data_IF_111428675007
#
_entry.id   IF_111428675007
#
_cell.length_a   1.000
_cell.length_b   1.000
_cell.length_c   1.000
_cell.angle_alpha   90.00
_cell.angle_beta   90.00
_cell.angle_gamma   90.00
#
_symmetry.space_group_name_H-M   'P 1'
#
loop_
_entity.id
_entity.type
_entity.pdbx_description
1 polymer ?
#
# COMPACT_ATOMS: atom_id res chain seq x y z
N UNK A 1 20.39 -8.91 2.13
CA UNK A 1 19.06 -8.56 2.21
C UNK A 1 18.21 -7.87 0.97
N UNK A 2 17.05 -8.07 0.30
CA UNK A 2 16.46 -7.37 -1.09
C UNK A 2 15.88 -6.39 -0.10
N UNK A 3 16.35 -5.57 -1.45
CA UNK A 3 15.42 -4.38 -0.82
C UNK A 3 13.96 -4.40 -1.12
N UNK A 4 13.10 -3.68 -0.24
CA UNK A 4 11.96 -3.44 0.28
C UNK A 4 11.20 -3.14 -1.70
N UNK A 5 10.16 -3.83 -1.99
CA UNK A 5 9.32 -3.41 -3.06
C UNK A 5 8.72 -2.46 -2.04
N UNK A 6 8.74 -1.32 -3.40
CA UNK A 6 8.19 0.32 -3.33
C UNK A 6 6.70 -0.03 -4.18
N UNK A 7 5.65 0.42 -3.63
CA UNK A 7 4.70 0.07 -3.55
C UNK A 7 3.42 1.87 -3.65
N UNK A 8 2.61 1.92 -4.71
CA UNK A 8 1.57 3.24 -4.43
C UNK A 8 -0.02 2.52 -4.33
N UNK A 9 -1.16 2.62 -3.49
CA UNK A 9 -2.09 1.99 -3.48
C UNK A 9 -2.96 2.94 -3.86
N UNK A 10 -3.38 2.63 -5.12
CA UNK A 10 -4.56 3.80 -5.62
C UNK A 10 -5.95 3.17 -6.11
N UNK A 11 -6.64 4.08 -5.29
CA UNK A 11 -8.19 3.52 -4.59
C UNK A 11 -8.21 3.36 -3.33
N UNK A 12 -9.06 3.96 -2.41
CA UNK A 12 -9.16 3.82 -1.09
C UNK A 12 -10.24 2.97 -0.51
N UNK A 13 -11.33 1.89 -1.64
CA UNK A 13 -12.29 1.55 -1.24
C UNK A 13 -12.08 0.58 0.07
N UNK A 14 -13.22 -0.47 -0.12
CA UNK A 14 -12.46 -1.72 1.10
C UNK A 14 -11.30 -2.15 0.71
N UNK A 15 -11.19 -2.58 -0.81
CA UNK A 15 -10.29 -3.42 -0.53
C UNK A 15 -8.97 -2.57 -1.01
N UNK A 16 -8.78 -1.73 -1.31
CA UNK A 16 -7.05 -0.85 -1.13
C UNK A 16 -7.29 -0.71 0.21
N UNK A 17 -8.11 -0.10 1.17
CA UNK A 17 -7.69 0.20 2.40
C UNK A 17 -6.76 -1.40 3.49
N UNK A 18 -7.77 -2.57 2.67
CA UNK A 18 -7.70 -3.89 3.51
C UNK A 18 -5.80 -4.17 2.87
N UNK A 19 -5.80 -3.85 1.99
CA UNK A 19 -4.29 -4.17 0.84
C UNK A 19 -3.57 -3.31 1.61
N UNK A 20 -2.92 -1.99 1.34
CA UNK A 20 -2.49 -1.05 2.42
C UNK A 20 -2.16 -1.67 3.80
N UNK A 21 -3.08 -1.90 4.48
CA UNK A 21 -3.31 -2.70 5.93
C UNK A 21 -2.08 -3.48 5.35
N UNK A 22 -2.25 -4.43 4.59
CA UNK A 22 -1.30 -5.88 4.98
C UNK A 22 -0.05 -5.60 4.30
N UNK A 23 0.06 -5.01 3.30
CA UNK A 23 1.54 -4.43 2.79
C UNK A 23 2.28 -3.81 3.93
N UNK A 24 1.66 -2.99 4.33
CA UNK A 24 2.50 -1.69 5.50
C UNK A 24 2.99 -2.95 6.39
N UNK A 25 2.26 -4.47 7.28
CA UNK A 25 2.32 -5.64 7.67
C UNK A 25 3.53 -5.99 7.02
N UNK A 26 3.91 -6.28 5.93
CA UNK A 26 4.59 -6.91 5.29
C UNK A 26 6.07 -6.57 5.36
N UNK A 27 7.11 -7.21 5.78
CA UNK A 27 8.64 -6.36 5.60
C UNK A 27 9.31 -6.45 4.05
N UNK A 28 8.80 -7.38 3.15
CA UNK A 28 9.31 -7.22 2.26
C UNK A 28 8.10 -5.56 0.92
N UNK A 29 7.67 -5.06 1.66
CA UNK A 29 6.74 -4.06 0.70
C UNK A 29 7.01 -2.71 1.97
N UNK A 30 7.42 -1.62 0.93
CA UNK A 30 7.11 0.13 1.50
C UNK A 30 6.00 0.50 1.21
N UNK A 31 4.83 1.01 1.73
CA UNK A 31 4.16 2.02 0.77
C UNK A 31 4.42 3.23 0.60
N UNK A 32 5.12 3.76 -0.47
CA UNK A 32 5.56 5.14 -0.86
C UNK A 32 4.62 6.49 -0.77
N UNK A 33 3.50 5.65 -1.22
CA UNK A 33 2.14 6.81 -0.95
C UNK A 33 0.99 5.72 -1.06
N UNK A 34 -0.28 6.70 -1.40
CA UNK A 34 -1.43 6.39 -1.05
C UNK A 34 -2.30 7.27 -1.76
N UNK A 35 -3.10 7.11 -2.51
CA UNK A 35 -4.03 7.74 -3.59
C UNK A 35 -5.69 7.49 -3.67
N UNK A 36 -6.19 8.51 -3.43
CA UNK A 36 -8.00 8.44 -3.88
C UNK A 36 -8.45 9.53 -4.67
N UNK A 37 -9.41 9.28 -5.11
CA UNK A 37 -10.18 10.28 -6.42
C UNK A 37 -11.32 11.22 -5.23
N UNK A 38 -11.53 10.34 -4.10
CA UNK A 38 -13.23 10.65 -3.22
C UNK A 38 -12.58 10.89 -2.07
N UNK A 39 -11.52 10.83 -1.47
CA UNK A 39 -11.02 10.73 0.00
C UNK A 39 -10.12 11.77 -0.26
#
# INVERSE_FOLDING_TARGET
MADKVKILVVGLGNMGASHASAYHRSDGFEIVGIMSRNI
#
